data_IF_303886788135
#
_entry.id   IF_303886788135
#
_cell.length_a   1.000
_cell.length_b   1.000
_cell.length_c   1.000
_cell.angle_alpha   90.00
_cell.angle_beta   90.00
_cell.angle_gamma   90.00
#
_symmetry.space_group_name_H-M   'P 1'
#
loop_
_entity.id
_entity.type
_entity.pdbx_description
1 polymer ?
#
# COMPACT_ATOMS: atom_id res chain seq x y z
N UNK A 1 46.16 -3.33 -26.96
CA UNK A 1 44.53 -3.50 -28.33
C UNK A 1 44.27 -4.68 -27.58
N UNK A 2 43.11 -4.41 -27.43
CA UNK A 2 42.13 -5.60 -27.60
C UNK A 2 42.41 -6.50 -28.82
N UNK A 3 42.12 -7.52 -28.84
CA UNK A 3 42.07 -8.81 -29.67
C UNK A 3 40.62 -8.84 -30.21
N UNK A 4 40.06 -9.03 -31.78
CA UNK A 4 38.54 -9.06 -32.30
C UNK A 4 38.13 -9.95 -31.40
N UNK A 5 38.84 -11.13 -30.93
CA UNK A 5 37.91 -12.11 -29.89
C UNK A 5 37.78 -11.17 -28.74
N UNK A 6 38.34 -10.43 -28.18
CA UNK A 6 38.16 -10.11 -27.01
C UNK A 6 37.35 -9.30 -26.73
N UNK A 7 37.22 -8.09 -28.00
CA UNK A 7 36.47 -7.08 -28.26
C UNK A 7 34.81 -8.01 -28.54
N UNK A 8 34.68 -8.72 -29.18
CA UNK A 8 33.01 -9.27 -29.70
C UNK A 8 32.92 -10.27 -28.10
N UNK A 9 33.58 -10.45 -27.62
CA UNK A 9 33.07 -11.23 -25.88
C UNK A 9 32.61 -10.05 -24.89
N UNK A 10 33.68 -8.68 -25.29
CA UNK A 10 32.64 -7.76 -24.08
C UNK A 10 31.68 -7.02 -25.08
N UNK A 11 31.45 -6.76 -26.30
CA UNK A 11 29.98 -6.52 -26.58
C UNK A 11 29.19 -7.83 -26.24
N UNK A 12 29.50 -9.03 -26.15
CA UNK A 12 28.17 -10.36 -25.62
C UNK A 12 27.93 -9.36 -24.67
N UNK A 13 29.18 -9.36 -23.99
CA UNK A 13 28.59 -9.65 -22.37
C UNK A 13 28.21 -8.53 -21.65
N UNK A 14 27.93 -7.19 -22.60
CA UNK A 14 27.69 -5.55 -22.67
C UNK A 14 26.09 -5.67 -22.76
N UNK A 15 25.80 -6.83 -23.94
CA UNK A 15 24.22 -6.94 -24.03
C UNK A 15 23.48 -8.09 -23.15
N UNK A 16 24.37 -8.61 -22.67
CA UNK A 16 23.70 -9.85 -21.51
C UNK A 16 23.31 -9.33 -20.59
N UNK A 17 24.10 -8.07 -19.80
CA UNK A 17 24.17 -7.12 -18.82
C UNK A 17 23.61 -6.17 -18.90
N UNK A 18 22.65 -5.85 -20.11
CA UNK A 18 21.68 -4.86 -20.72
C UNK A 18 20.45 -5.09 -20.54
N UNK A 19 20.55 -6.30 -21.04
CA UNK A 19 19.24 -7.38 -20.87
C UNK A 19 19.11 -7.56 -19.32
N UNK A 20 19.92 -7.99 -18.78
CA UNK A 20 19.78 -8.17 -17.35
C UNK A 20 19.09 -7.00 -16.63
N UNK A 21 19.84 -5.69 -16.64
CA UNK A 21 19.13 -4.47 -16.06
C UNK A 21 17.92 -4.50 -16.30
N UNK A 22 17.37 -4.43 -17.64
CA UNK A 22 15.81 -4.35 -18.61
C UNK A 22 14.82 -4.93 -17.72
N UNK A 23 15.43 -6.49 -17.43
CA UNK A 23 14.80 -7.44 -16.60
C UNK A 23 14.54 -6.83 -15.06
N UNK A 24 15.74 -6.57 -14.63
CA UNK A 24 15.51 -5.96 -13.15
C UNK A 24 15.02 -5.35 -13.08
N UNK A 25 14.47 -3.91 -14.24
CA UNK A 25 14.16 -2.76 -13.85
C UNK A 25 12.71 -3.08 -14.01
N UNK A 26 11.96 -4.09 -14.64
CA UNK A 26 10.72 -4.26 -15.00
C UNK A 26 9.89 -5.67 -13.87
N UNK A 27 11.08 -6.14 -13.07
CA UNK A 27 10.70 -7.10 -12.05
C UNK A 27 10.50 -6.07 -10.82
N UNK A 28 11.20 -4.91 -10.61
CA UNK A 28 11.25 -3.73 -9.45
C UNK A 28 9.55 -3.27 -9.82
N UNK A 29 9.45 -2.47 -10.77
CA UNK A 29 8.29 -2.50 -10.91
C UNK A 29 7.19 -2.86 -10.32
N UNK A 30 7.15 -4.24 -11.47
CA UNK A 30 5.80 -5.22 -10.77
C UNK A 30 6.09 -5.51 -9.36
N UNK A 31 6.89 -5.50 -8.45
CA UNK A 31 7.44 -6.06 -7.08
C UNK A 31 6.39 -4.35 -6.35
N UNK A 32 7.41 -3.45 -6.54
CA UNK A 32 6.70 -2.32 -6.22
C UNK A 32 5.37 -2.19 -6.48
N UNK A 33 4.76 -1.80 -7.41
CA UNK A 33 3.16 -1.82 -7.80
C UNK A 33 2.58 -3.07 -6.93
N UNK A 34 2.45 -4.29 -6.56
CA UNK A 34 2.26 -5.25 -5.83
C UNK A 34 1.96 -4.94 -4.63
N UNK A 35 3.38 -4.14 -3.99
CA UNK A 35 3.97 -4.06 -2.70
C UNK A 35 2.99 -3.31 -2.14
N UNK A 36 2.38 -1.92 -2.85
CA UNK A 36 1.52 -0.41 -2.97
C UNK A 36 0.01 -1.49 -2.54
N UNK A 37 0.12 -2.61 -3.56
CA UNK A 37 -1.74 -3.34 -3.45
C UNK A 37 -1.85 -3.79 -1.94
N UNK A 38 -0.58 -4.43 -1.89
CA UNK A 38 -0.48 -5.27 -0.04
C UNK A 38 -0.26 -4.48 0.99
N UNK A 39 -0.12 -2.87 1.32
CA UNK A 39 -0.05 -1.80 2.05
C UNK A 39 -1.67 -1.61 2.10
N UNK A 40 -2.40 -1.61 0.80
CA UNK A 40 -3.83 -1.47 0.74
C UNK A 40 -4.70 -2.19 1.33
N UNK A 41 -4.20 -3.63 1.45
CA UNK A 41 -5.08 -4.39 1.66
C UNK A 41 -4.88 -4.77 3.24
N UNK A 42 -3.73 -4.56 3.95
CA UNK A 42 -3.26 -4.56 4.84
C UNK A 42 -3.95 -3.73 6.13
N UNK A 43 -4.40 -2.50 5.46
CA UNK A 43 -5.51 -1.32 6.04
C UNK A 43 -6.68 -1.77 5.83
N UNK A 44 -6.84 -2.45 4.67
CA UNK A 44 -8.53 -2.33 5.01
C UNK A 44 -8.66 -3.97 5.65
N UNK A 45 -7.62 -5.35 6.04
CA UNK A 45 -8.09 -6.00 6.58
C UNK A 45 -7.88 -5.76 8.15
N UNK A 46 -6.59 -5.05 8.59
CA UNK A 46 -7.11 -4.12 10.35
C UNK A 46 -8.21 -3.87 10.29
N UNK A 47 -9.01 -3.08 8.79
CA UNK A 47 -10.16 -2.02 9.46
C UNK A 47 -11.11 -3.19 9.51
N UNK A 48 -11.24 -4.14 8.81
CA UNK A 48 -12.25 -5.02 9.17
C UNK A 48 -12.04 -6.17 9.66
N UNK A 49 -10.85 -5.92 10.76
CA UNK A 49 -10.88 -6.95 11.81
C UNK A 49 -11.12 -6.50 12.73
N UNK A 50 -10.88 -4.85 13.22
CA UNK A 50 -11.38 -4.12 14.24
C UNK A 50 -12.50 -4.50 13.82
N UNK A 51 -13.75 -4.36 13.38
CA UNK A 51 -14.76 -3.73 12.55
C UNK A 51 -16.01 -5.06 13.33
N UNK A 52 -15.08 -6.29 12.96
CA UNK A 52 -15.98 -7.69 13.33
C UNK A 52 -15.39 -7.75 14.65
N UNK A 53 -14.31 -7.47 15.36
CA UNK A 53 -13.95 -7.73 16.89
C UNK A 53 -15.22 -6.82 17.41
N UNK A 54 -15.55 -5.65 16.95
CA UNK A 54 -16.20 -4.62 17.71
C UNK A 54 -17.84 -5.51 17.61
N UNK A 55 -18.34 -5.52 16.62
CA UNK A 55 -19.58 -6.08 16.22
C UNK A 55 -19.84 -7.76 17.29
N UNK A 56 -18.86 -8.35 17.17
CA UNK A 56 -18.80 -9.56 17.83
C UNK A 56 -18.80 -9.34 19.62
N UNK A 57 -18.40 -7.98 19.97
CA UNK A 57 -18.29 -7.51 21.58
C UNK A 57 -19.72 -7.23 21.63
N UNK A 58 -20.26 -6.06 21.12
CA UNK A 58 -21.44 -5.47 21.04
C UNK A 58 -22.52 -6.70 20.97
N UNK A 59 -22.52 -7.74 20.33
CA UNK A 59 -23.27 -9.29 20.12
C UNK A 59 -23.52 -9.90 21.43
N UNK A 60 -22.57 -10.04 21.86
CA UNK A 60 -22.43 -10.99 23.15
C UNK A 60 -22.67 -10.02 24.09
N UNK A 61 -22.87 -8.48 24.41
CA UNK A 61 -23.07 -7.66 25.54
C UNK A 61 -24.53 -7.75 24.91
N UNK A 62 -25.37 -7.22 24.24
CA UNK A 62 -26.63 -7.04 23.79
C UNK A 62 -27.68 -8.28 24.75
N UNK A 63 -26.97 -9.45 23.87
CA UNK A 63 -27.25 -10.79 23.96
C UNK A 63 -26.83 -11.46 25.55
N UNK A 64 -26.03 -11.01 26.64
CA UNK A 64 -26.02 -11.18 28.17
C UNK A 64 -26.88 -10.25 28.57
N UNK A 65 -27.16 -9.29 28.20
CA UNK A 65 -27.87 -8.33 29.09
C UNK A 65 -29.40 -8.70 28.90
N UNK A 66 -29.84 -9.04 27.78
CA UNK A 66 -31.40 -9.60 27.56
C UNK A 66 -31.35 -11.26 27.91
N UNK A 67 -30.40 -11.88 28.25
CA UNK A 67 -30.57 -13.18 29.48
C UNK A 67 -30.46 -12.35 30.60
N UNK A 68 -30.14 -11.86 31.01
CA UNK A 68 -30.26 -11.32 32.86
C UNK A 68 -31.33 -10.46 32.33
N UNK A 69 -32.23 -9.79 31.67
CA UNK A 69 -33.45 -9.40 31.62
C UNK A 69 -34.19 -10.79 32.11
N UNK A 70 -33.99 -11.94 31.30
CA UNK A 70 -35.55 -12.83 31.01
C UNK A 70 -34.95 -13.70 32.21
N UNK A 71 -33.46 -13.96 33.01
CA UNK A 71 -33.18 -14.57 33.87
C UNK A 71 -33.85 -13.80 35.66
N UNK A 72 -34.27 -12.30 35.49
CA UNK A 72 -34.71 -11.89 36.61
C UNK A 72 -36.05 -12.20 36.55
N UNK A 73 -36.90 -12.19 35.20
CA UNK A 73 -38.20 -12.38 35.02
C UNK A 73 -38.73 -13.85 35.09
N UNK A 74 -37.56 -14.74 34.82
CA UNK A 74 -37.63 -16.52 35.48
C UNK A 74 -38.23 -15.99 37.03
N UNK A 75 -37.00 -15.21 37.77
CA UNK A 75 -37.26 -15.68 39.12
C UNK A 75 -38.57 -15.14 39.47
N UNK A 76 -39.07 -14.33 39.18
CA UNK A 76 -40.35 -13.66 39.39
C UNK A 76 -41.42 -14.14 39.02
N UNK A 77 -41.21 -15.18 37.72
CA UNK A 77 -42.54 -15.68 37.18
C UNK A 77 -43.39 -16.85 37.54
N UNK A 78 -44.54 -17.05 37.95
CA UNK A 78 -45.50 -18.21 37.74
C UNK A 78 -44.81 -20.30 37.45
N UNK A 79 -44.59 -20.75 37.94
CA UNK A 79 -43.72 -22.41 37.33
C UNK A 79 -44.14 -22.60 35.86
N UNK A 80 -45.80 -21.99 35.53
CA UNK A 80 -46.28 -22.15 33.92
C UNK A 80 -45.72 -21.52 33.42
N UNK A 81 -44.77 -20.16 33.45
CA UNK A 81 -44.24 -19.67 32.60
C UNK A 81 -42.89 -19.44 32.46
N UNK A 82 -42.54 -20.43 33.47
CA UNK A 82 -40.40 -20.56 33.49
C UNK A 82 -40.48 -21.03 32.21
N UNK A 83 -40.82 -21.96 32.04
CA UNK A 83 -40.49 -23.02 30.34
C UNK A 83 -40.28 -21.80 29.50
N UNK A 84 -41.23 -21.52 29.13
CA UNK A 84 -41.04 -20.00 28.11
C UNK A 84 -40.24 -19.17 27.85
N UNK A 85 -39.94 -18.86 29.36
CA UNK A 85 -38.69 -18.05 29.63
C UNK A 85 -37.10 -18.80 29.30
N UNK A 86 -37.19 -20.22 29.52
CA UNK A 86 -36.08 -20.92 29.47
C UNK A 86 -36.06 -21.10 28.09
N UNK A 87 -37.07 -21.31 27.15
CA UNK A 87 -36.83 -21.26 25.79
C UNK A 87 -36.10 -20.24 25.04
N UNK A 88 -36.76 -19.04 25.46
CA UNK A 88 -36.28 -17.90 24.80
C UNK A 88 -34.42 -17.10 25.08
N UNK A 89 -34.35 -17.73 26.75
CA UNK A 89 -32.85 -18.15 26.68
C UNK A 89 -32.23 -18.78 25.96
N UNK A 90 -32.62 -20.32 25.60
CA UNK A 90 -31.97 -21.27 24.53
C UNK A 90 -31.47 -20.48 23.10
N UNK A 91 -33.27 -19.78 23.00
CA UNK A 91 -32.85 -19.47 21.23
C UNK A 91 -32.32 -17.96 21.10
N UNK A 92 -31.82 -17.24 22.25
CA UNK A 92 -31.04 -16.84 22.27
C UNK A 92 -29.43 -16.85 22.48
N UNK A 93 -29.18 -18.02 23.24
CA UNK A 93 -28.08 -18.15 22.87
C UNK A 93 -27.55 -19.23 21.78
N UNK A 94 -28.72 -19.62 21.09
CA UNK A 94 -28.66 -20.04 19.66
C UNK A 94 -28.06 -19.41 18.67
N UNK A 95 -28.92 -17.79 18.58
CA UNK A 95 -28.70 -16.61 17.90
C UNK A 95 -27.46 -16.20 17.84
N UNK A 96 -26.64 -16.10 18.92
CA UNK A 96 -25.08 -15.60 19.50
C UNK A 96 -24.57 -16.78 18.52
N UNK A 97 -24.44 -18.13 18.81
CA UNK A 97 -23.68 -18.92 18.24
C UNK A 97 -24.03 -18.83 16.51
N UNK A 98 -25.01 -18.62 16.02
CA UNK A 98 -25.26 -18.30 14.49
C UNK A 98 -24.55 -17.23 14.18
N UNK A 99 -25.01 -15.59 14.75
CA UNK A 99 -24.09 -14.31 14.42
C UNK A 99 -22.71 -14.74 14.59
N UNK A 100 -22.10 -15.52 15.65
CA UNK A 100 -20.52 -15.22 16.23
C UNK A 100 -19.84 -16.29 14.89
N UNK A 101 -20.52 -16.87 14.17
CA UNK A 101 -19.88 -17.94 12.97
C UNK A 101 -19.63 -17.26 11.92
N UNK A 102 -21.21 -16.54 11.50
CA UNK A 102 -20.95 -15.73 10.38
C UNK A 102 -20.11 -14.62 10.56
N UNK A 103 -19.74 -13.88 11.93
CA UNK A 103 -18.19 -12.86 11.75
C UNK A 103 -17.37 -13.37 11.50
N UNK A 104 -17.26 -14.32 12.44
CA UNK A 104 -15.65 -15.26 12.42
C UNK A 104 -15.19 -15.77 10.90
N UNK A 105 -16.40 -16.30 10.04
CA UNK A 105 -16.46 -16.65 8.46
C UNK A 105 -15.90 -15.81 7.76
N UNK A 106 -16.46 -14.26 7.99
CA UNK A 106 -16.20 -12.90 7.02
C UNK A 106 -14.69 -12.40 7.66
N UNK A 107 -14.36 -12.69 8.72
CA UNK A 107 -12.81 -12.58 9.26
C UNK A 107 -11.91 -13.81 8.18
N UNK A 108 -12.15 -14.55 8.73
CA UNK A 108 -11.40 -15.67 7.76
C UNK A 108 -11.16 -15.46 6.36
N UNK A 109 -12.35 -15.20 5.66
CA UNK A 109 -12.77 -14.52 4.28
C UNK A 109 -11.85 -13.64 3.92
N UNK A 110 -11.50 -12.54 4.83
CA UNK A 110 -10.77 -11.12 4.73
C UNK A 110 -9.23 -11.53 4.80
N UNK A 111 -8.95 -12.54 5.82
CA UNK A 111 -7.68 -12.79 6.51
C UNK A 111 -6.86 -14.26 4.65
N UNK A 112 -7.68 -14.91 4.23
CA UNK A 112 -7.21 -15.14 3.21
C UNK A 112 -7.15 -14.68 2.27
N UNK A 113 -8.02 -13.68 2.01
CA UNK A 113 -7.36 -12.36 0.68
C UNK A 113 -5.81 -12.01 0.96
N UNK A 114 -5.79 -11.54 2.67
CA UNK A 114 -4.55 -10.92 2.33
C UNK A 114 -3.60 -12.02 2.43
N UNK A 115 -3.50 -13.23 3.00
CA UNK A 115 -2.68 -14.20 2.79
C UNK A 115 -2.56 -14.40 1.26
N UNK A 116 -2.96 -14.36 0.56
CA UNK A 116 -2.73 -14.87 -1.24
C UNK A 116 -2.08 -13.43 -1.62
N UNK A 117 -2.44 -12.11 -0.65
CA UNK A 117 -1.83 -11.51 -1.79
C UNK A 117 -0.39 -11.29 -1.07
N UNK A 118 0.24 -11.41 0.21
CA UNK A 118 1.34 -11.57 1.18
C UNK A 118 2.27 -12.41 -0.04
N UNK A 119 1.23 -13.76 -0.47
CA UNK A 119 1.83 -14.78 -1.10
C UNK A 119 2.27 -14.54 -2.80
N UNK A 120 1.73 -13.62 -2.94
CA UNK A 120 2.01 -12.92 -4.12
C UNK A 120 3.33 -12.04 -4.52
N UNK A 121 3.18 -11.09 -2.92
CA UNK A 121 4.63 -10.21 -3.17
C UNK A 121 5.71 -10.68 -2.92
N UNK A 122 5.16 -11.77 -1.90
CA UNK A 122 6.58 -12.98 -1.41
C UNK A 122 7.16 -13.27 -2.72
N UNK A 123 6.46 -14.16 -3.64
CA UNK A 123 6.94 -14.83 -4.83
C UNK A 123 7.69 -13.67 -6.01
N UNK A 124 7.25 -12.07 -5.66
CA UNK A 124 7.72 -11.34 -6.50
C UNK A 124 8.99 -10.61 -6.14
N UNK A 125 8.92 -10.92 -4.73
CA UNK A 125 10.38 -10.41 -3.97
C UNK A 125 11.46 -11.53 -3.87
N UNK A 126 11.09 -12.49 -4.59
CA UNK A 126 12.33 -13.56 -4.83
C UNK A 126 12.51 -13.52 -6.45
N UNK A 127 11.66 -13.54 -7.08
CA UNK A 127 12.01 -13.15 -8.63
C UNK A 127 12.60 -11.62 -8.45
N UNK A 128 12.44 -10.61 -8.22
CA UNK A 128 13.11 -9.28 -7.69
C UNK A 128 14.73 -9.76 -7.90
N UNK A 129 14.77 -10.82 -6.26
CA UNK A 129 16.43 -10.69 -5.76
C UNK A 129 16.98 -11.98 -6.91
N UNK A 130 16.40 -13.08 -7.41
CA UNK A 130 17.25 -13.95 -8.44
C UNK A 130 17.12 -12.74 -9.63
N UNK A 131 16.43 -11.59 -10.11
CA UNK A 131 17.27 -10.91 -11.41
C UNK A 131 18.18 -10.16 -10.84
N UNK A 132 18.50 -9.29 -9.76
CA UNK A 132 19.18 -8.86 -9.13
C UNK A 132 20.42 -9.53 -8.57
N UNK A 133 20.30 -10.47 -8.77
CA UNK A 133 21.92 -11.89 -9.04
C UNK A 133 22.12 -12.23 -9.95
N UNK A 134 21.42 -12.21 -11.24
CA UNK A 134 22.02 -12.12 -12.07
C UNK A 134 22.28 -10.66 -13.06
N UNK A 135 21.81 -9.59 -12.45
CA UNK A 135 22.43 -8.45 -12.99
C UNK A 135 23.68 -8.17 -12.77
N UNK A 136 23.68 -8.69 -10.93
CA UNK A 136 25.24 -8.52 -10.53
C UNK A 136 26.28 -9.47 -10.85
N UNK A 137 25.75 -10.26 -11.45
CA UNK A 137 26.88 -11.61 -11.94
C UNK A 137 27.13 -10.86 -13.39
N UNK A 138 26.23 -10.57 -14.43
CA UNK A 138 26.47 -9.91 -15.94
C UNK A 138 27.12 -8.75 -15.45
N UNK A 139 27.20 -7.89 -14.58
CA UNK A 139 27.74 -6.63 -14.23
C UNK A 139 29.38 -7.25 -13.81
N UNK A 140 29.25 -7.93 -12.51
CA UNK A 140 30.94 -8.27 -12.20
C UNK A 140 31.75 -9.45 -13.40
N UNK A 141 31.00 -9.99 -14.95
CA UNK A 141 31.71 -10.44 -15.20
C UNK A 141 32.48 -9.36 -16.35
N UNK A 142 31.39 -8.81 -16.84
CA UNK A 142 31.51 -7.36 -17.89
C UNK A 142 33.24 -6.33 -17.22
N UNK A 143 32.51 -6.22 -16.00
CA UNK A 143 34.32 -5.64 -15.05
C UNK A 143 35.27 -6.23 -15.40
N UNK A 144 35.57 -7.43 -14.60
CA UNK A 144 36.16 -8.62 -14.42
C UNK A 144 37.02 -8.63 -16.12
N UNK A 145 36.46 -8.13 -17.14
CA UNK A 145 36.67 -8.31 -19.06
C UNK A 145 37.37 -6.57 -18.87
N UNK A 146 36.53 -5.83 -18.67
CA UNK A 146 37.13 -4.56 -18.49
C UNK A 146 38.35 -4.31 -18.22
N UNK A 147 38.70 -4.83 -16.43
CA UNK A 147 39.78 -4.99 -15.69
C UNK A 147 41.12 -5.68 -16.61
N UNK A 148 40.72 -6.93 -17.01
CA UNK A 148 42.05 -7.54 -17.77
C UNK A 148 42.34 -6.87 -19.05
N UNK A 149 40.90 -6.28 -20.06
CA UNK A 149 41.65 -5.59 -20.71
C UNK A 149 42.76 -4.25 -20.34
N UNK A 150 42.46 -3.75 -19.39
CA UNK A 150 43.06 -2.32 -19.20
C UNK A 150 44.26 -2.63 -18.65
N UNK A 151 44.67 -3.80 -18.10
CA UNK A 151 45.80 -4.30 -17.37
C UNK A 151 47.11 -3.97 -18.32
N UNK A 152 48.57 -3.60 -18.47
CA UNK A 152 49.18 -3.39 -18.78
C UNK A 152 49.79 -5.09 -19.06
N UNK A 153 50.39 -4.94 -20.44
CA UNK A 153 50.84 -6.05 -20.87
C UNK A 153 52.12 -6.64 -19.92
N UNK A 154 51.49 -7.71 -19.32
CA UNK A 154 53.16 -8.77 -18.11
C UNK A 154 54.13 -8.90 -18.97
N UNK A 155 54.93 -7.14 -18.94
CA UNK A 155 56.50 -7.54 -19.33
C UNK A 155 57.15 -8.89 -18.38
N UNK A 156 57.52 -10.05 -19.02
CA UNK A 156 58.23 -10.81 -19.11
C UNK A 156 59.60 -10.29 -18.78
N UNK A 157 60.31 -9.82 -17.68
CA UNK A 157 61.60 -10.11 -17.59
C UNK A 157 62.22 -9.35 -15.91
N UNK A 158 62.85 -10.10 -15.32
CA UNK A 158 63.30 -10.16 -13.64
C UNK A 158 64.28 -9.00 -13.43
N UNK A 159 63.94 -8.11 -12.19
CA UNK A 159 65.33 -8.17 -11.35
C UNK A 159 64.96 -6.46 -11.12
N UNK A 160 65.56 -6.19 -9.56
CA UNK A 160 65.23 -5.28 -9.16
C UNK A 160 66.34 -3.98 -8.74
N UNK A 161 65.62 -2.33 -9.53
CA UNK A 161 66.71 -1.93 -8.26
C UNK A 161 65.89 -0.47 -7.62
N UNK A 162 65.75 -0.54 -6.80
CA UNK A 162 65.88 0.90 -5.99
C UNK A 162 65.58 2.40 -6.24
N UNK A 163 64.59 3.47 -6.20
CA UNK A 163 64.88 4.32 -5.52
C UNK A 163 64.30 5.89 -6.73
N UNK A 164 63.67 6.08 -6.39
CA UNK A 164 63.65 7.82 -6.65
C UNK A 164 61.70 7.94 -6.25
N UNK A 165 61.24 8.53 -5.08
CA UNK A 165 60.50 9.47 -4.74
C UNK A 165 60.14 10.51 -5.54
N UNK A 166 59.84 11.16 -6.63
CA UNK A 166 59.56 12.78 -6.55
C UNK A 166 58.18 12.71 -7.35
N UNK A 167 57.34 13.80 -6.62
CA UNK A 167 55.78 14.43 -6.84
C UNK A 167 55.32 14.82 -7.78
N UNK A 168 54.37 13.79 -7.84
CA UNK A 168 52.78 14.90 -8.70
C UNK A 168 51.85 15.29 -8.14
N UNK A 169 51.92 16.09 -7.82
CA UNK A 169 50.52 16.85 -7.67
C UNK A 169 49.22 16.87 -8.75
N UNK A 170 48.69 16.21 -8.36
CA UNK A 170 47.25 15.75 -8.41
C UNK A 170 46.17 16.82 -8.24
N UNK A 171 45.91 18.01 -9.10
CA UNK A 171 44.28 18.44 -8.97
C UNK A 171 43.41 17.39 -9.20
N UNK A 172 43.02 17.44 -7.89
CA UNK A 172 41.69 16.94 -7.50
C UNK A 172 40.83 17.77 -8.12
N UNK A 173 39.83 17.78 -9.67
CA UNK A 173 38.94 18.44 -10.14
C UNK A 173 38.10 17.62 -8.89
N UNK A 174 36.87 18.76 -8.24
CA UNK A 174 35.73 18.43 -7.89
C UNK A 174 34.69 18.63 -8.89
N UNK A 175 34.07 17.83 -9.72
CA UNK A 175 33.16 17.79 -10.53
C UNK A 175 31.69 18.45 -9.54
N UNK A 176 31.62 19.43 -9.89
CA UNK A 176 30.67 20.40 -9.62
C UNK A 176 29.19 19.67 -10.61
N UNK A 177 28.22 19.08 -9.98
CA UNK A 177 27.25 18.87 -11.12
C UNK A 177 26.66 20.04 -12.00
N UNK A 178 26.41 20.12 -13.47
CA UNK A 178 26.50 21.14 -14.46
C UNK A 178 24.99 21.74 -13.66
N UNK A 179 24.98 22.70 -14.32
CA UNK A 179 23.45 23.86 -14.27
C UNK A 179 22.49 23.03 -14.74
N UNK A 180 23.00 22.41 -15.89
CA UNK A 180 21.80 21.28 -16.97
C UNK A 180 21.77 20.19 -15.97
N UNK A 181 22.00 19.60 -15.17
CA UNK A 181 21.67 18.61 -14.88
C UNK A 181 21.19 18.64 -13.77
N UNK A 182 20.94 19.82 -12.84
CA UNK A 182 20.42 19.96 -12.02
C UNK A 182 19.01 20.84 -12.70
N UNK A 183 18.55 21.09 -13.66
CA UNK A 183 17.24 21.76 -14.71
C UNK A 183 16.49 20.33 -14.87
N UNK A 184 17.01 18.76 -15.57
CA UNK A 184 17.02 18.02 -16.03
C UNK A 184 15.74 17.58 -14.67
N UNK A 185 16.71 17.32 -13.65
CA UNK A 185 16.37 16.62 -12.57
C UNK A 185 15.27 16.91 -11.39
N UNK A 186 15.03 18.71 -11.44
CA UNK A 186 13.94 19.92 -11.10
C UNK A 186 12.54 18.81 -12.16
N UNK A 187 12.66 18.78 -12.98
CA UNK A 187 11.65 18.83 -14.42
C UNK A 187 11.17 17.12 -13.67
N UNK A 188 12.16 16.47 -13.79
CA UNK A 188 11.95 14.98 -13.92
C UNK A 188 11.09 14.62 -12.50
N UNK A 189 11.60 15.47 -10.89
CA UNK A 189 10.79 15.30 -10.32
C UNK A 189 9.40 16.10 -9.87
N UNK A 190 8.90 17.17 -10.62
CA UNK A 190 8.22 17.92 -10.55
C UNK A 190 6.97 17.26 -11.21
N UNK A 191 7.16 16.08 -12.83
CA UNK A 191 6.60 15.33 -13.00
C UNK A 191 6.17 14.29 -12.36
N UNK A 192 7.24 13.48 -11.59
CA UNK A 192 6.82 12.75 -10.36
C UNK A 192 5.87 12.72 -9.57
N UNK A 193 5.85 14.26 -8.85
CA UNK A 193 5.02 14.70 -7.88
C UNK A 193 3.50 15.31 -8.50
N UNK A 194 3.54 15.64 -9.56
CA UNK A 194 2.61 15.73 -10.60
C UNK A 194 1.83 14.48 -10.82
N UNK A 195 2.68 13.61 -11.03
CA UNK A 195 1.71 11.77 -11.25
C UNK A 195 1.36 11.16 -9.91
N UNK A 196 1.62 11.25 -9.17
CA UNK A 196 1.88 11.07 -7.39
C UNK A 196 0.44 11.78 -7.08
N UNK A 197 0.31 13.23 -7.08
CA UNK A 197 -0.84 14.15 -6.69
C UNK A 197 -1.93 13.61 -7.71
N UNK A 198 -1.92 13.11 -8.89
CA UNK A 198 -3.40 12.91 -10.11
C UNK A 198 -3.50 11.10 -9.63
N UNK A 199 -2.34 10.22 -8.83
CA UNK A 199 -3.18 9.27 -8.76
C UNK A 199 -3.52 9.47 -6.93
N UNK A 200 -3.13 10.00 -6.56
CA UNK A 200 -3.88 10.32 -4.53
C UNK A 200 -5.41 11.20 -5.13
N UNK A 201 -5.44 11.89 -6.11
CA UNK A 201 -6.87 12.93 -6.24
C UNK A 201 -7.77 11.68 -7.02
N UNK A 202 -7.50 10.79 -7.61
CA UNK A 202 -8.40 9.48 -8.34
C UNK A 202 -8.75 8.63 -7.13
N UNK A 203 -7.60 8.10 -6.22
CA UNK A 203 -8.22 7.28 -4.87
C UNK A 203 -8.77 8.17 -4.08
N UNK A 204 -8.69 9.56 -3.86
CA UNK A 204 -9.83 9.97 -2.77
C UNK A 204 -10.98 9.96 -3.54
N UNK A 205 -11.21 10.39 -4.70
CA UNK A 205 -12.10 10.85 -5.62
C UNK A 205 -13.03 8.96 -5.46
N UNK A 206 -12.90 8.03 -5.53
CA UNK A 206 -13.08 6.65 -5.94
C UNK A 206 -13.82 6.47 -4.53
N UNK A 207 -12.93 7.03 -3.54
CA UNK A 207 -13.47 6.73 -1.79
C UNK A 207 -14.43 7.65 -1.37
N UNK A 208 -14.14 8.62 -1.69
CA UNK A 208 -15.32 9.54 -1.76
C UNK A 208 -16.50 8.93 -2.52
N UNK A 209 -16.69 8.36 -3.65
CA UNK A 209 -17.80 7.22 -4.42
C UNK A 209 -18.41 6.48 -3.60
N UNK A 210 -17.17 5.71 -3.00
CA UNK A 210 -17.76 4.69 -2.06
C UNK A 210 -18.31 4.99 -0.82
N UNK A 211 -17.86 6.24 -0.27
CA UNK A 211 -18.66 6.38 1.17
C UNK A 211 -19.92 6.98 0.70
N UNK A 212 -20.08 7.63 -0.24
CA UNK A 212 -21.45 8.07 -0.69
C UNK A 212 -22.34 7.49 -1.01
N UNK A 213 -21.85 5.84 -2.21
CA UNK A 213 -22.89 4.95 -1.88
C UNK A 213 -22.96 4.20 -0.65
N UNK A 214 -22.31 4.06 0.45
CA UNK A 214 -22.59 3.46 1.99
C UNK A 214 -23.25 4.74 2.20
N UNK A 215 -23.83 5.84 2.39
CA UNK A 215 -24.33 6.90 3.21
C UNK A 215 -25.82 6.51 2.52
N UNK A 216 -25.68 6.67 0.95
CA UNK A 216 -27.25 6.16 0.51
C UNK A 216 -27.72 4.83 0.82
N UNK A 217 -27.26 3.59 0.79
CA UNK A 217 -27.46 2.21 1.41
C UNK A 217 -27.69 2.26 2.79
N UNK A 218 -26.93 3.54 3.96
CA UNK A 218 -27.43 3.40 4.77
C UNK A 218 -28.79 4.07 4.93
N UNK A 219 -29.00 5.35 4.38
CA UNK A 219 -30.04 5.77 4.23
C UNK A 219 -31.69 5.39 4.08
N UNK A 220 -31.59 4.32 2.70
CA UNK A 220 -32.49 3.40 2.55
C UNK A 220 -32.69 2.67 3.77
N UNK A 221 -31.62 2.41 4.46
CA UNK A 221 -31.65 0.98 5.26
C UNK A 221 -32.93 1.93 6.54
N UNK A 222 -32.10 2.83 7.05
CA UNK A 222 -33.01 3.97 8.00
C UNK A 222 -34.38 4.05 7.40
N UNK A 223 -34.67 4.33 6.52
CA UNK A 223 -36.07 4.58 5.60
C UNK A 223 -36.84 3.50 5.34
N UNK A 224 -36.15 2.13 5.62
CA UNK A 224 -36.82 1.15 5.77
C UNK A 224 -37.47 0.60 6.95
N UNK A 225 -36.35 0.85 7.93
CA UNK A 225 -36.37 0.69 9.26
C UNK A 225 -37.76 1.92 9.94
N UNK A 226 -37.60 2.91 9.64
CA UNK A 226 -38.10 4.06 10.46
C UNK A 226 -40.55 3.90 9.88
N UNK A 227 -40.29 2.79 8.88
CA UNK A 227 -41.73 2.59 8.20
C UNK A 227 -42.03 1.07 9.32
N UNK A 228 -41.28 0.49 9.95
CA UNK A 228 -41.16 -0.94 10.69
C UNK A 228 -41.82 -1.20 11.90
N UNK A 229 -41.58 0.62 12.39
CA UNK A 229 -41.79 0.83 14.17
C UNK A 229 -40.46 0.12 14.42
N UNK A 230 -39.53 0.28 14.52
CA UNK A 230 -38.17 -0.12 15.85
C UNK A 230 -37.88 0.93 16.29
N UNK A 231 -37.18 0.37 17.66
CA UNK A 231 -37.02 0.85 19.29
C UNK A 231 -35.89 2.19 18.90
N UNK A 232 -36.17 2.85 19.38
CA UNK A 232 -36.16 4.66 19.33
C UNK A 232 -34.24 4.42 19.67
N UNK A 233 -33.85 3.43 19.96
CA UNK A 233 -32.20 3.03 19.95
C UNK A 233 -31.32 2.81 19.04
N UNK A 234 -31.73 1.83 17.93
CA UNK A 234 -31.17 1.88 16.76
C UNK A 234 -31.51 2.88 15.64
N UNK A 235 -32.35 3.74 15.78
CA UNK A 235 -31.98 5.12 14.76
C UNK A 235 -31.51 5.71 15.60
N UNK A 236 -31.48 6.09 17.17
CA UNK A 236 -30.02 6.82 17.43
C UNK A 236 -28.49 6.76 17.09
N UNK A 237 -28.70 5.11 17.01
CA UNK A 237 -26.83 4.55 16.55
C UNK A 237 -26.77 5.07 15.31
N UNK A 238 -28.06 4.65 14.31
CA UNK A 238 -27.70 4.91 12.80
C UNK A 238 -27.28 6.73 12.37
N UNK A 239 -28.43 7.35 13.20
CA UNK A 239 -28.55 8.81 13.18
C UNK A 239 -26.67 9.32 13.70
N UNK A 240 -26.01 8.67 15.07
CA UNK A 240 -24.53 8.79 14.99
C UNK A 240 -23.63 8.30 14.38
N UNK A 241 -23.97 7.14 13.19
CA UNK A 241 -22.96 7.17 12.19
C UNK A 241 -22.74 7.48 11.25
N UNK A 242 -24.23 8.33 10.89
CA UNK A 242 -24.47 9.57 10.08
C UNK A 242 -23.80 10.65 9.84
N UNK A 243 -23.94 11.52 11.45
CA UNK A 243 -22.86 12.05 12.16
C UNK A 243 -21.42 12.22 11.92
N UNK A 244 -20.76 10.80 12.40
CA UNK A 244 -19.22 10.37 12.02
C UNK A 244 -19.09 9.88 10.56
N UNK A 245 -20.00 9.96 9.44
CA UNK A 245 -19.43 9.86 8.24
C UNK A 245 -19.53 11.14 7.33
N UNK A 246 -20.32 12.06 8.22
CA UNK A 246 -20.39 13.56 7.56
C UNK A 246 -18.82 14.20 8.26
N UNK A 247 -18.44 14.25 9.53
CA UNK A 247 -17.29 14.87 9.85
C UNK A 247 -16.54 14.42 9.12
N UNK A 248 -16.36 13.16 8.59
CA UNK A 248 -14.90 12.50 7.51
C UNK A 248 -15.51 13.23 6.69
N UNK A 249 -16.48 13.45 5.95
CA UNK A 249 -16.58 13.68 4.82
C UNK A 249 -16.37 15.35 4.74
N UNK A 250 -16.55 15.86 5.95
CA UNK A 250 -15.82 17.30 5.94
C UNK A 250 -14.62 17.32 6.32
N UNK A 251 -14.14 16.52 6.53
CA UNK A 251 -12.61 16.33 6.83
C UNK A 251 -11.92 16.08 5.66
N UNK A 252 -12.80 15.25 4.80
CA UNK A 252 -11.65 14.82 3.62
C UNK A 252 -12.16 16.02 2.79
N UNK A 253 -13.50 17.07 2.34
CA UNK A 253 -13.47 18.24 2.07
C UNK A 253 -12.00 19.30 2.46
N UNK A 254 -12.26 19.75 3.72
CA UNK A 254 -10.84 20.32 3.95
C UNK A 254 -9.56 19.63 3.97
N UNK A 255 -9.32 18.11 3.21
CA UNK A 255 -7.86 18.16 2.48
C UNK A 255 -7.72 18.17 0.87
N UNK A 256 -9.20 18.28 0.78
CA UNK A 256 -9.33 18.24 -0.87
C UNK A 256 -9.20 19.83 -1.51
N UNK A 257 -10.01 20.72 -0.71
CA UNK A 257 -9.79 22.49 -1.11
C UNK A 257 -8.27 23.08 -1.15
N UNK A 258 -7.44 23.23 -0.02
CA UNK A 258 -6.15 23.22 0.07
C UNK A 258 -5.32 22.46 -1.50
N UNK A 259 -5.65 21.21 -1.58
CA UNK A 259 -4.89 20.31 -3.07
C UNK A 259 -5.60 21.31 -4.13
N UNK A 260 -7.16 21.33 -4.15
CA UNK A 260 -7.71 22.49 -5.39
C UNK A 260 -6.84 23.75 -5.35
N UNK A 261 -6.70 23.99 -4.47
CA UNK A 261 -6.36 25.84 -4.65
C UNK A 261 -4.25 25.98 -4.62
N UNK A 262 -3.77 24.63 -4.19
CA UNK A 262 -2.20 24.65 -4.37
C UNK A 262 -2.09 24.53 -6.06
N UNK A 263 -2.88 23.37 -6.80
CA UNK A 263 -3.67 23.35 -8.14
C UNK A 263 -3.53 24.35 -8.80
N UNK A 264 -4.17 25.45 -8.78
CA UNK A 264 -4.68 26.60 -9.21
C UNK A 264 -3.53 27.53 -8.99
N UNK A 265 -2.75 28.08 -7.95
CA UNK A 265 -1.70 28.58 -7.73
C UNK A 265 -0.76 28.12 -8.63
N UNK A 266 -0.37 26.67 -8.92
CA UNK A 266 0.86 26.25 -9.52
C UNK A 266 0.28 26.51 -11.55
N UNK A 267 -1.29 27.08 -11.84
CA UNK A 267 -1.82 27.21 -13.32
C UNK A 267 -1.61 29.13 -13.05
N UNK A 268 -1.41 29.35 -11.79
CA UNK A 268 -1.28 31.08 -12.37
C UNK A 268 -0.01 31.57 -11.85
N UNK A 269 0.88 30.67 -11.94
CA UNK A 269 2.39 30.54 -12.08
C UNK A 269 2.95 30.38 -13.47
N UNK A 270 2.07 29.75 -14.70
CA UNK A 270 2.15 29.22 -15.63
C UNK A 270 1.55 30.39 -16.89
N UNK A 271 1.09 31.19 -16.45
CA UNK A 271 0.48 32.11 -17.04
C UNK A 271 1.69 33.55 -17.51
N UNK A 272 1.92 33.51 -19.01
CA UNK A 272 3.13 34.52 -19.93
C UNK A 272 2.65 35.31 -19.04
N UNK A 273 3.16 35.99 -18.24
CA UNK A 273 3.49 37.86 -18.11
C UNK A 273 3.21 38.01 -20.09
N UNK A 274 2.22 38.39 -20.70
CA UNK A 274 2.47 39.25 -22.21
C UNK A 274 3.61 40.67 -21.64
N UNK A 275 4.62 40.71 -22.12
CA UNK A 275 5.38 42.33 -21.87
C UNK A 275 4.28 43.40 -22.70
N UNK A 276 4.49 45.19 -22.07
CA UNK A 276 4.02 45.61 -22.54
C UNK A 276 3.77 45.92 -24.08
#
# INVERSE_FOLDING_TARGET
MLTKEEKELMDQKEKVWSAAKLDLADAKKKYDSAYTVLEGEQTRFNFQKKQITDLRNQTNQLIDEQINILRTQYQKAPKNKQSEIVDQIVKLNRCRAKEIRKLDSSLEEAEQRFKNEVSHVGKLAIDLREKQARHDEARKELVALVDKASAPPQSVVSTPSTSSARDVQSKEKQDQPSRSERRSDQATERDRLHKETELCKKTVEKNRKAIRSEINGTQERISELSQKKPTQAILKEHLAQIKKLQALNNRLSHVADPLKEAMHRGRQAQSPVRPP
#
